data_IF_398380226560
#
_entry.id   IF_398380226560
#
_cell.length_a   1.000
_cell.length_b   1.000
_cell.length_c   1.000
_cell.angle_alpha   90.00
_cell.angle_beta   90.00
_cell.angle_gamma   90.00
#
_symmetry.space_group_name_H-M   'P 1'
#
loop_
_entity.id
_entity.type
_entity.pdbx_description
1 polymer ?
#
# COMPACT_ATOMS: atom_id res chain seq x y z
N UNK A 1 13.87 -32.86 3.62
CA UNK A 1 13.73 -31.01 4.68
C UNK A 1 13.08 -30.06 4.13
N UNK A 2 12.22 -30.01 4.75
CA UNK A 2 11.12 -28.62 4.16
C UNK A 2 11.98 -27.39 4.84
N UNK A 3 12.08 -26.68 3.88
CA UNK A 3 12.51 -25.45 3.91
C UNK A 3 11.26 -24.74 4.39
N UNK A 4 10.78 -23.86 5.29
CA UNK A 4 9.61 -22.87 5.05
C UNK A 4 10.09 -21.94 4.35
N UNK A 5 9.52 -21.46 3.39
CA UNK A 5 9.72 -20.50 2.90
C UNK A 5 9.06 -19.22 3.57
N UNK A 6 9.22 -18.01 3.90
CA UNK A 6 8.69 -16.71 4.90
C UNK A 6 8.72 -15.97 3.43
N UNK A 7 7.47 -15.73 3.64
CA UNK A 7 7.02 -14.57 2.92
C UNK A 7 6.93 -13.78 3.51
N UNK A 8 7.78 -12.45 3.39
CA UNK A 8 7.70 -11.09 3.87
C UNK A 8 7.07 -10.24 2.85
N UNK A 9 6.15 -9.16 3.73
CA UNK A 9 5.69 -8.58 3.13
C UNK A 9 5.91 -6.76 3.44
N UNK A 10 6.16 -6.05 2.71
CA UNK A 10 6.61 -5.28 2.96
C UNK A 10 5.75 -3.52 2.31
N UNK A 11 5.41 -2.89 2.87
CA UNK A 11 4.29 -1.58 2.48
C UNK A 11 5.21 -0.28 2.06
N UNK A 12 5.54 0.41 1.35
CA UNK A 12 6.13 1.89 1.13
C UNK A 12 5.01 2.49 0.55
N UNK A 13 4.90 3.80 0.96
CA UNK A 13 4.04 4.83 0.67
C UNK A 13 5.26 6.32 -0.15
N UNK A 14 4.14 6.51 -1.06
CA UNK A 14 4.91 8.04 -1.67
C UNK A 14 5.12 8.80 -0.36
N UNK A 15 5.93 9.40 -0.07
CA UNK A 15 6.22 10.05 1.26
C UNK A 15 5.95 11.45 1.37
N UNK A 16 5.97 12.51 0.44
CA UNK A 16 5.45 13.46 0.44
C UNK A 16 4.80 14.07 -0.97
N UNK A 17 2.95 13.77 -1.08
CA UNK A 17 2.34 14.59 -2.11
C UNK A 17 1.65 15.50 -1.72
N UNK A 18 1.89 16.47 -2.84
CA UNK A 18 0.98 17.72 -2.81
C UNK A 18 -0.61 17.52 -2.34
N UNK A 19 -1.01 19.04 -1.51
CA UNK A 19 -2.84 18.90 -1.40
C UNK A 19 -3.41 18.64 -3.03
N UNK A 20 -4.10 17.42 -2.90
CA UNK A 20 -4.93 17.33 -3.99
C UNK A 20 -3.96 16.16 -4.85
N UNK A 21 -2.81 15.79 -4.32
CA UNK A 21 -2.15 14.44 -5.42
C UNK A 21 -2.63 13.67 -5.12
N UNK A 22 -1.75 12.07 -5.63
CA UNK A 22 -2.17 11.13 -5.25
C UNK A 22 -0.93 10.48 -4.63
N UNK A 23 -1.34 9.38 -3.66
CA UNK A 23 -0.47 8.80 -2.55
C UNK A 23 -0.47 7.28 -3.27
N UNK A 24 0.38 6.76 -3.73
CA UNK A 24 0.93 5.54 -4.45
C UNK A 24 1.58 4.47 -2.99
N UNK A 25 0.36 3.76 -2.85
CA UNK A 25 0.76 2.90 -2.02
C UNK A 25 1.85 1.58 -3.16
N UNK A 26 2.52 1.14 -2.35
CA UNK A 26 3.27 -0.39 -3.18
C UNK A 26 3.49 -1.30 -2.08
N UNK A 27 2.76 -2.97 -1.79
CA UNK A 27 3.11 -3.69 -1.22
C UNK A 27 4.13 -4.51 -2.37
N UNK A 28 5.08 -5.19 -1.45
CA UNK A 28 5.90 -6.23 -2.12
C UNK A 28 6.18 -7.32 -1.40
N UNK A 29 6.07 -8.59 -1.84
CA UNK A 29 6.53 -9.54 -1.15
C UNK A 29 8.03 -10.11 -1.47
N UNK A 30 8.67 -10.91 -0.89
CA UNK A 30 9.78 -11.09 -0.84
C UNK A 30 10.24 -12.71 -2.23
N UNK A 31 8.51 -13.07 -1.96
CA UNK A 31 8.46 -14.75 -3.35
C UNK A 31 7.03 -13.86 -3.86
N UNK A 32 7.09 -14.82 -5.12
CA UNK A 32 6.13 -14.71 -5.80
C UNK A 32 4.71 -14.89 -5.10
N UNK A 33 3.41 -14.29 -5.15
CA UNK A 33 2.18 -14.79 -4.26
C UNK A 33 1.27 -16.29 -5.14
N UNK A 34 1.83 -17.45 -4.37
CA UNK A 34 1.07 -18.21 -4.95
C UNK A 34 -0.21 -18.34 -5.45
N UNK A 35 -1.31 -18.03 -4.48
CA UNK A 35 -2.96 -17.24 -5.00
C UNK A 35 -2.79 -15.33 -4.84
N UNK A 36 -3.51 -15.28 -5.13
CA UNK A 36 -4.33 -13.45 -5.51
C UNK A 36 -3.88 -13.30 -3.74
N UNK A 37 -3.25 -12.50 -3.37
CA UNK A 37 -2.83 -11.65 -1.94
C UNK A 37 -4.08 -10.55 -1.67
N UNK A 38 -4.60 -10.32 -1.19
CA UNK A 38 -4.93 -8.66 -0.63
C UNK A 38 -4.85 -8.04 0.81
N UNK A 39 -4.18 -6.82 0.48
CA UNK A 39 -4.14 -6.33 1.78
C UNK A 39 -4.63 -5.05 1.49
N UNK A 40 -4.74 -5.10 3.02
CA UNK A 40 -6.60 -3.76 3.33
C UNK A 40 -5.32 -3.04 4.02
N UNK A 41 -5.16 -1.52 3.63
CA UNK A 41 -4.62 -0.76 4.75
C UNK A 41 -5.68 0.02 5.49
N UNK A 42 -5.04 0.89 6.84
CA UNK A 42 -5.90 1.61 7.41
C UNK A 42 -6.66 2.67 7.28
N UNK A 43 -6.18 3.34 6.11
CA UNK A 43 -6.80 3.88 5.18
C UNK A 43 -8.40 3.38 4.44
N UNK A 44 -8.53 2.10 4.36
CA UNK A 44 -9.55 1.60 3.49
C UNK A 44 -9.13 1.18 2.19
N UNK A 45 -7.98 1.46 1.50
CA UNK A 45 -7.61 1.43 0.53
C UNK A 45 -7.10 -0.41 0.57
N UNK A 46 -7.27 -1.28 -0.68
CA UNK A 46 -7.09 -2.75 -1.14
C UNK A 46 -5.68 -2.83 -1.96
N UNK A 47 -4.92 -3.29 -1.70
CA UNK A 47 -3.94 -3.36 -2.34
C UNK A 47 -4.47 -4.85 -3.06
N UNK A 48 -4.12 -5.43 -4.26
CA UNK A 48 -4.63 -6.81 -4.72
C UNK A 48 -3.11 -7.14 -5.28
N UNK A 49 -2.11 -7.83 -5.05
CA UNK A 49 -0.65 -8.89 -5.76
C UNK A 49 -1.53 -10.20 -6.40
N UNK A 50 -1.52 -10.33 -7.63
CA UNK A 50 -1.77 -11.12 -8.19
C UNK A 50 -0.99 -12.64 -8.03
N UNK A 51 -1.61 -13.61 -8.34
CA UNK A 51 -0.62 -14.91 -8.46
C UNK A 51 -0.03 -14.75 -9.46
N UNK A 52 1.25 -15.09 -8.62
CA UNK A 52 2.92 -14.98 -9.83
C UNK A 52 3.45 -13.59 -9.49
N UNK A 53 2.91 -12.74 -8.78
CA UNK A 53 3.28 -11.22 -8.61
C UNK A 53 4.02 -11.78 -7.45
N UNK A 54 5.01 -10.12 -7.29
CA UNK A 54 5.73 -9.78 -6.20
C UNK A 54 5.06 -8.77 -5.22
N UNK A 55 4.86 -8.03 -6.97
CA UNK A 55 4.32 -6.34 -6.37
C UNK A 55 2.72 -6.68 -6.37
N UNK A 56 2.17 -5.55 -5.54
CA UNK A 56 0.85 -5.05 -6.23
C UNK A 56 0.61 -3.44 -5.94
N UNK A 57 0.24 -2.58 -6.45
CA UNK A 57 -0.23 -0.99 -6.19
C UNK A 57 -1.64 -0.29 -5.80
N UNK A 58 -1.10 0.63 -5.14
CA UNK A 58 -3.02 1.14 -4.68
C UNK A 58 -3.01 2.72 -4.97
N UNK A 59 -3.76 3.68 -5.60
CA UNK A 59 -3.22 4.69 -5.53
C UNK A 59 -4.99 5.16 -4.82
N UNK A 60 -4.39 6.13 -4.41
CA UNK A 60 -5.18 7.10 -3.17
C UNK A 60 -5.26 8.37 -3.52
N UNK A 61 -6.36 9.22 -3.54
CA UNK A 61 -6.22 10.72 -3.54
C UNK A 61 -5.84 10.75 -2.27
N UNK A 62 -4.73 12.08 -2.55
CA UNK A 62 -4.78 13.03 -1.27
C UNK A 62 -5.94 13.63 -0.82
N UNK A 63 -6.03 14.37 0.65
CA UNK A 63 -6.83 15.17 1.25
C UNK A 63 -6.79 15.84 0.35
N UNK A 64 -7.98 17.03 -0.34
CA UNK A 64 -7.74 17.77 -0.60
C UNK A 64 -7.93 18.98 0.02
N UNK A 65 -6.93 20.33 0.34
CA UNK A 65 -6.82 20.97 1.24
C UNK A 65 -8.03 22.11 1.46
N UNK A 66 -8.50 21.55 3.10
CA UNK A 66 -9.70 22.65 3.34
C UNK A 66 -9.52 23.64 4.06
N UNK A 67 -9.62 24.83 3.33
CA UNK A 67 -9.13 26.54 3.71
C UNK A 67 -9.55 26.40 5.53
N UNK A 68 -10.53 25.51 5.75
CA UNK A 68 -10.64 25.86 7.77
C UNK A 68 -9.95 24.56 8.09
N UNK A 69 -9.23 23.57 7.51
CA UNK A 69 -8.68 22.30 8.09
C UNK A 69 -6.98 22.55 7.79
N UNK A 70 -6.20 22.63 8.56
CA UNK A 70 -5.27 22.86 8.60
C UNK A 70 -4.47 20.95 7.92
N UNK A 71 -2.78 21.20 7.42
CA UNK A 71 -3.02 19.74 6.76
C UNK A 71 -3.07 18.43 7.88
N UNK A 72 -3.94 17.58 7.07
CA UNK A 72 -3.95 16.65 8.04
C UNK A 72 -3.51 15.93 7.83
N UNK A 73 -2.27 15.22 8.53
CA UNK A 73 -1.41 13.90 8.37
C UNK A 73 -2.12 13.13 7.60
N UNK A 74 -1.72 12.25 6.36
CA UNK A 74 -2.70 11.07 6.25
C UNK A 74 -1.35 9.64 6.50
N UNK A 75 -1.55 9.11 7.47
CA UNK A 75 -0.75 8.45 7.50
C UNK A 75 -1.57 6.86 7.61
N UNK A 76 -0.69 5.50 6.95
CA UNK A 76 -1.40 4.38 6.17
C UNK A 76 -0.21 3.18 7.04
N UNK A 77 -1.15 2.42 8.05
CA UNK A 77 -0.44 1.22 8.32
C UNK A 77 -1.00 -0.28 7.51
N UNK A 78 0.10 -0.88 7.30
CA UNK A 78 -0.42 -2.93 6.89
C UNK A 78 -1.11 -3.25 7.98
#
# INVERSE_FOLDING_TARGET
TDTPDTTSLTLSATNTVAEGGSIVYTATLTNAAGTPVTVTLSNGAVITIAAGATTGTVTVAAPADDVYKDAGTVQATI
#
